data_IF_785907681246
#
_entry.id   IF_785907681246
#
_cell.length_a   1.000
_cell.length_b   1.000
_cell.length_c   1.000
_cell.angle_alpha   90.00
_cell.angle_beta   90.00
_cell.angle_gamma   90.00
#
_symmetry.space_group_name_H-M   'P 1'
#
loop_
_entity.id
_entity.type
_entity.pdbx_description
1 polymer ?
#
# COMPACT_ATOMS: atom_id res chain seq x y z
N UNK A 1 -13.09 -0.81 -12.28
CA UNK A 1 -14.06 -1.33 -11.25
C UNK A 1 -12.89 -2.84 -10.78
N UNK A 2 -12.83 -3.18 -9.41
CA UNK A 2 -12.36 -4.37 -9.36
C UNK A 2 -13.29 -5.29 -9.01
N UNK A 3 -13.15 -6.78 -9.96
CA UNK A 3 -13.93 -7.93 -9.22
C UNK A 3 -13.44 -8.98 -9.04
N UNK A 4 -13.58 -9.66 -7.99
CA UNK A 4 -12.99 -10.95 -7.20
C UNK A 4 -13.75 -11.76 -7.71
N UNK A 5 -13.36 -13.06 -8.12
CA UNK A 5 -13.66 -14.28 -8.63
C UNK A 5 -12.86 -15.67 -8.30
N UNK A 6 -13.33 -16.90 -8.14
CA UNK A 6 -12.66 -17.63 -7.76
C UNK A 6 -13.09 -18.97 -8.27
N UNK A 7 -14.02 -18.99 -9.38
CA UNK A 7 -14.50 -19.69 -10.63
C UNK A 7 -15.03 -18.74 -11.60
N UNK A 8 -14.12 -19.48 -12.68
CA UNK A 8 -15.12 -18.23 -14.16
C UNK A 8 -16.17 -19.01 -15.12
N UNK A 9 -16.26 -19.78 -14.15
CA UNK A 9 -17.71 -20.71 -15.02
C UNK A 9 -19.14 -20.34 -13.88
N UNK A 10 -18.66 -19.15 -12.73
CA UNK A 10 -19.79 -18.75 -11.87
C UNK A 10 -20.79 -18.18 -12.72
N UNK A 11 -21.78 -18.44 -12.38
CA UNK A 11 -23.22 -18.22 -13.48
C UNK A 11 -23.31 -16.45 -13.12
N UNK A 12 -22.97 -16.19 -12.10
CA UNK A 12 -22.85 -14.72 -11.54
C UNK A 12 -22.20 -13.57 -12.36
N UNK A 13 -21.02 -14.93 -12.30
CA UNK A 13 -20.00 -13.72 -12.93
C UNK A 13 -20.27 -13.03 -14.47
N UNK A 14 -21.06 -14.00 -15.01
CA UNK A 14 -21.70 -14.13 -16.53
C UNK A 14 -22.76 -13.01 -16.43
N UNK A 15 -23.28 -12.56 -15.17
CA UNK A 15 -24.35 -11.44 -15.44
C UNK A 15 -23.62 -10.07 -15.44
N UNK A 16 -22.15 -9.73 -15.31
CA UNK A 16 -22.14 -8.67 -14.93
C UNK A 16 -21.36 -8.44 -16.29
N UNK A 17 -21.69 -9.20 -17.88
CA UNK A 17 -21.35 -9.12 -19.26
C UNK A 17 -22.12 -8.94 -20.30
N UNK A 18 -22.19 -8.48 -20.90
CA UNK A 18 -23.15 -7.95 -22.24
C UNK A 18 -23.59 -9.56 -23.20
N UNK A 19 -22.44 -10.10 -23.04
CA UNK A 19 -22.69 -11.50 -24.22
C UNK A 19 -21.65 -12.83 -23.58
N UNK A 20 -22.54 -13.43 -23.24
CA UNK A 20 -21.33 -14.62 -22.50
C UNK A 20 -20.57 -15.51 -23.39
N UNK A 21 -20.76 -15.82 -24.88
CA UNK A 21 -19.99 -16.55 -25.23
C UNK A 21 -18.80 -15.59 -25.83
N UNK A 22 -18.73 -13.90 -25.93
CA UNK A 22 -17.85 -13.37 -26.27
C UNK A 22 -16.75 -13.60 -25.00
N UNK A 23 -17.38 -13.00 -23.81
CA UNK A 23 -16.14 -13.19 -22.62
C UNK A 23 -15.69 -14.35 -22.65
N UNK A 24 -16.20 -15.56 -22.28
CA UNK A 24 -16.04 -16.55 -22.68
C UNK A 24 -14.37 -16.56 -23.47
N UNK A 25 -14.52 -16.56 -24.81
CA UNK A 25 -13.49 -16.27 -25.96
C UNK A 25 -12.62 -15.69 -25.06
N UNK A 26 -13.42 -14.46 -25.02
CA UNK A 26 -11.58 -13.27 -24.37
C UNK A 26 -10.95 -13.63 -23.70
N UNK A 27 -11.79 -14.89 -22.27
CA UNK A 27 -10.65 -15.75 -21.22
C UNK A 27 -9.76 -16.10 -21.84
N UNK A 28 -10.44 -17.47 -22.97
CA UNK A 28 -9.39 -18.15 -23.67
C UNK A 28 -8.43 -17.46 -24.46
N UNK A 29 -8.21 -16.66 -24.89
CA UNK A 29 -7.44 -16.13 -25.87
C UNK A 29 -6.51 -15.44 -24.72
N UNK A 30 -7.02 -14.65 -23.44
CA UNK A 30 -6.39 -14.22 -22.57
C UNK A 30 -5.62 -15.39 -21.55
N UNK A 31 -5.72 -16.67 -21.54
CA UNK A 31 -5.34 -17.72 -20.87
C UNK A 31 -6.14 -17.26 -19.29
N UNK A 32 -7.21 -16.59 -18.82
CA UNK A 32 -7.49 -16.42 -17.97
C UNK A 32 -8.41 -17.90 -17.43
N UNK A 33 -7.68 -18.69 -16.50
CA UNK A 33 -8.82 -19.72 -16.45
C UNK A 33 -9.08 -19.79 -14.99
N UNK A 34 -9.10 -18.39 -13.98
CA UNK A 34 -9.21 -18.10 -12.34
C UNK A 34 -8.60 -19.03 -11.29
N UNK A 35 -7.33 -19.26 -11.68
CA UNK A 35 -6.23 -19.84 -11.00
C UNK A 35 -5.50 -18.68 -9.83
N UNK A 36 -4.74 -19.79 -8.72
CA UNK A 36 -4.25 -18.67 -8.32
C UNK A 36 -3.43 -17.67 -8.49
N UNK A 37 -3.96 -16.08 -8.07
CA UNK A 37 -3.05 -15.31 -8.73
C UNK A 37 -3.26 -14.70 -9.86
N UNK A 38 -3.92 -15.42 -11.13
CA UNK A 38 -4.54 -14.59 -12.44
C UNK A 38 -5.18 -13.25 -12.22
N UNK A 39 -5.01 -12.78 -13.20
CA UNK A 39 -5.48 -11.33 -13.11
C UNK A 39 -5.21 -10.57 -14.60
N UNK A 40 -6.77 -10.71 -14.82
CA UNK A 40 -7.50 -9.94 -16.34
C UNK A 40 -7.85 -8.70 -16.41
N UNK A 41 -7.22 -7.54 -17.33
CA UNK A 41 -8.05 -6.75 -17.43
C UNK A 41 -9.40 -6.87 -18.43
N UNK A 42 -10.74 -6.92 -18.11
CA UNK A 42 -11.65 -6.34 -19.23
C UNK A 42 -11.78 -5.45 -19.32
N UNK A 43 -12.01 -4.96 -20.87
CA UNK A 43 -12.70 -3.26 -21.69
C UNK A 43 -14.03 -3.55 -20.93
N UNK A 44 -14.42 -2.23 -20.91
CA UNK A 44 -15.59 -1.87 -20.59
C UNK A 44 -17.00 -2.36 -21.53
N UNK A 45 -16.65 -2.21 -23.19
CA UNK A 45 -17.31 -2.80 -23.75
C UNK A 45 -17.84 -4.16 -24.11
N UNK A 46 -16.95 -5.13 -22.72
CA UNK A 46 -17.63 -6.40 -22.52
C UNK A 46 -18.48 -6.38 -21.68
N UNK A 47 -18.86 -5.16 -20.67
CA UNK A 47 -19.87 -4.68 -19.44
C UNK A 47 -20.58 -4.00 -19.31
N UNK A 48 -21.75 -4.70 -18.60
CA UNK A 48 -22.73 -3.60 -18.53
C UNK A 48 -23.05 -2.43 -17.97
N UNK A 49 -22.08 -2.06 -16.67
CA UNK A 49 -21.47 -1.26 -16.52
C UNK A 49 -20.96 0.25 -16.95
N UNK A 50 -20.57 -0.15 -18.37
CA UNK A 50 -19.14 0.56 -18.67
C UNK A 50 -17.90 0.98 -18.37
N UNK A 51 -17.75 -0.24 -17.28
CA UNK A 51 -15.93 0.21 -16.88
C UNK A 51 -15.32 -0.29 -17.34
N UNK A 52 -13.86 -0.46 -17.17
CA UNK A 52 -12.75 -0.73 -17.08
C UNK A 52 -12.68 -2.01 -15.98
N UNK A 53 -12.50 -3.47 -15.93
CA UNK A 53 -12.92 -4.37 -14.99
C UNK A 53 -11.66 -5.34 -14.56
N UNK A 54 -11.13 -4.89 -13.50
CA UNK A 54 -10.14 -6.17 -13.16
C UNK A 54 -10.37 -7.22 -12.60
N UNK A 55 -10.44 -8.32 -13.32
CA UNK A 55 -11.00 -9.34 -13.04
C UNK A 55 -9.67 -9.86 -12.46
N UNK A 56 -9.68 -10.78 -10.64
CA UNK A 56 -8.50 -11.11 -9.96
C UNK A 56 -9.36 -12.43 -9.48
N UNK A 57 -8.25 -13.56 -9.76
CA UNK A 57 -8.98 -14.47 -8.66
C UNK A 57 -8.43 -14.77 -7.54
N UNK A 58 -9.29 -15.18 -6.70
CA UNK A 58 -8.50 -15.22 -5.56
C UNK A 58 -8.55 -16.71 -4.77
N UNK A 59 -8.61 -17.07 -5.65
CA UNK A 59 -8.45 -19.27 -5.71
C UNK A 59 -7.51 -19.17 -4.88
N UNK A 60 -7.18 -20.15 -3.49
CA UNK A 60 -6.31 -20.66 -2.49
C UNK A 60 -5.65 -19.13 -2.20
N UNK A 61 -6.00 -18.16 -2.04
CA UNK A 61 -5.92 -16.93 -1.31
C UNK A 61 -6.28 -17.17 0.05
N UNK A 62 -5.52 -17.67 1.25
CA UNK A 62 -5.90 -18.05 2.79
C UNK A 62 -5.72 -17.04 3.98
N UNK A 63 -4.66 -16.14 3.76
CA UNK A 63 -3.75 -15.85 4.50
C UNK A 63 -3.79 -13.98 3.91
N UNK A 64 -3.75 -13.23 4.87
CA UNK A 64 -3.07 -11.45 4.80
C UNK A 64 -2.23 -11.31 4.36
N UNK A 65 -1.00 -12.16 4.07
CA UNK A 65 0.13 -11.74 3.35
C UNK A 65 0.17 -12.20 1.64
N UNK A 66 -0.46 -13.26 1.53
CA UNK A 66 -0.88 -13.07 0.45
C UNK A 66 -1.96 -12.62 -0.30
N UNK A 67 -2.96 -12.12 0.61
CA UNK A 67 -3.95 -11.32 -0.01
C UNK A 67 -2.84 -9.66 -0.24
N UNK A 68 -2.57 -9.55 0.69
CA UNK A 68 -1.49 -8.11 0.62
C UNK A 68 -0.96 -8.19 -0.74
N UNK A 69 0.15 -9.00 -1.08
CA UNK A 69 1.03 -9.06 -2.17
C UNK A 69 0.19 -9.37 -3.29
N UNK A 70 -0.93 -9.74 -3.48
CA UNK A 70 -1.78 -9.49 -4.43
C UNK A 70 -2.46 -8.21 -4.81
N UNK A 71 -2.83 -7.68 -3.78
CA UNK A 71 -3.38 -5.92 -3.75
C UNK A 71 -2.20 -4.94 -4.29
N UNK A 72 -0.90 -5.48 -3.80
CA UNK A 72 0.36 -4.76 -4.75
C UNK A 72 0.77 -5.27 -6.30
N UNK A 73 0.80 -6.27 -6.37
CA UNK A 73 0.53 -7.02 -7.87
C UNK A 73 -0.73 -6.24 -9.02
N UNK A 74 -1.97 -6.25 -8.37
CA UNK A 74 -3.28 -5.68 -8.88
C UNK A 74 -2.77 -4.23 -8.91
N UNK A 75 -2.65 -3.21 -8.58
CA UNK A 75 -1.68 -1.88 -8.55
C UNK A 75 -1.24 -1.82 -9.88
N UNK A 76 -0.16 -2.61 -10.14
CA UNK A 76 0.58 -2.61 -11.38
C UNK A 76 -0.17 -2.64 -12.87
N UNK A 77 -1.90 -2.96 -12.46
CA UNK A 77 -2.55 -3.71 -13.98
C UNK A 77 -3.23 -2.72 -13.97
N UNK A 78 -3.12 -1.20 -13.21
CA UNK A 78 -4.58 -0.44 -13.34
C UNK A 78 -3.34 0.70 -13.77
N UNK A 79 -4.21 1.23 -14.53
CA UNK A 79 -3.69 3.35 -15.15
C UNK A 79 -3.94 3.71 -14.02
N UNK A 80 -3.38 4.64 -13.86
CA UNK A 80 -3.39 6.05 -13.14
C UNK A 80 -4.27 6.69 -12.89
N UNK A 81 -4.95 6.98 -13.98
CA UNK A 81 -6.29 7.93 -13.89
C UNK A 81 -7.96 6.78 -13.34
N UNK A 82 -7.74 6.39 -12.36
CA UNK A 82 -9.04 5.14 -12.42
C UNK A 82 -9.56 5.60 -10.99
N UNK A 83 -10.61 5.83 -10.19
CA UNK A 83 -11.14 5.33 -9.46
C UNK A 83 -11.36 4.19 -9.12
N UNK A 84 -11.15 3.33 -8.28
CA UNK A 84 -11.30 1.89 -7.99
C UNK A 84 -11.97 1.67 -7.23
N UNK A 85 -13.25 0.69 -7.34
CA UNK A 85 -13.97 0.40 -6.61
C UNK A 85 -14.27 -1.46 -6.28
N UNK A 86 -14.80 -2.14 -5.49
CA UNK A 86 -14.90 -3.46 -5.13
C UNK A 86 -16.12 -3.91 -5.41
N UNK A 87 -16.26 -5.05 -6.68
CA UNK A 87 -17.31 -5.74 -6.56
C UNK A 87 -17.25 -7.01 -5.50
N UNK A 88 -18.11 -6.68 -4.97
CA UNK A 88 -18.15 -8.02 -3.28
C UNK A 88 -19.25 -9.06 -3.58
N UNK A 89 -20.09 -8.43 -4.31
CA UNK A 89 -21.34 -9.37 -4.83
C UNK A 89 -21.19 -11.35 -5.27
N UNK A 90 -19.93 -11.31 -6.08
CA UNK A 90 -19.76 -12.84 -6.15
C UNK A 90 -18.94 -13.91 -5.54
N UNK A 91 -17.68 -12.92 -4.43
CA UNK A 91 -17.43 -13.79 -3.40
C UNK A 91 -17.02 -13.38 -2.43
N UNK A 92 -17.39 -13.96 -1.05
CA UNK A 92 -17.01 -13.61 0.28
C UNK A 92 -15.23 -13.66 0.20
N UNK A 93 -14.29 -12.42 0.26
CA UNK A 93 -12.97 -12.10 0.29
C UNK A 93 -13.29 -11.59 1.61
N UNK A 94 -13.12 -12.47 2.53
CA UNK A 94 -12.29 -11.75 3.91
C UNK A 94 -11.36 -10.75 4.36
N UNK A 95 -10.37 -11.29 3.28
CA UNK A 95 -8.56 -10.71 3.20
C UNK A 95 -8.85 -8.93 2.58
N UNK A 96 -10.40 -9.11 2.00
CA UNK A 96 -9.93 -7.66 1.58
C UNK A 96 -9.49 -6.72 1.51
N UNK A 97 -9.08 -6.42 3.23
CA UNK A 97 -8.50 -4.96 3.77
C UNK A 97 -6.97 -5.31 4.11
N UNK A 98 -6.38 -6.13 3.65
CA UNK A 98 -5.11 -6.81 3.52
C UNK A 98 -4.83 -6.70 2.39
N UNK A 99 -5.86 -7.20 1.13
CA UNK A 99 -5.28 -6.56 -0.47
C UNK A 99 -5.76 -5.07 -0.47
N UNK A 100 -6.47 -4.84 -0.05
CA UNK A 100 -6.50 -3.07 0.11
C UNK A 100 -5.06 -2.35 0.56
N UNK A 101 -4.74 -2.88 1.68
CA UNK A 101 -3.23 -2.01 2.37
C UNK A 101 -2.25 -2.62 1.33
N UNK A 102 -2.55 -3.55 0.74
CA UNK A 102 -1.26 -4.21 -0.07
C UNK A 102 -1.00 -2.90 -1.44
N UNK A 103 -2.66 -2.71 -2.59
CA UNK A 103 -2.43 -1.44 -2.94
C UNK A 103 -2.23 -0.08 -2.54
N UNK A 104 -2.53 -0.06 -1.38
CA UNK A 104 -1.87 0.90 -1.21
C UNK A 104 -0.27 1.67 -0.45
N UNK A 105 0.08 0.48 0.08
CA UNK A 105 1.90 -0.16 0.64
C UNK A 105 2.62 0.31 -1.45
N UNK A 106 1.94 -0.16 -2.03
CA UNK A 106 2.94 -0.27 -3.08
C UNK A 106 2.61 1.11 -4.18
N UNK A 107 2.40 2.08 -3.73
CA UNK A 107 2.20 3.23 -4.26
C UNK A 107 3.11 4.09 -3.68
N UNK A 108 4.76 3.47 -2.61
CA UNK A 108 5.24 4.11 -2.51
C UNK A 108 6.76 4.42 -3.34
N UNK A 109 6.65 5.74 -2.86
CA UNK A 109 8.21 6.56 -4.50
C UNK A 109 8.86 7.19 -3.01
N UNK A 110 9.97 7.31 -3.19
CA UNK A 110 11.18 7.71 -2.56
C UNK A 110 11.67 8.84 -3.89
N UNK A 111 11.42 9.86 -4.03
CA UNK A 111 11.82 10.82 -5.12
C UNK A 111 12.76 11.94 -4.63
N UNK A 112 12.59 12.52 -3.08
CA UNK A 112 13.33 13.67 -2.80
C UNK A 112 14.63 14.05 -2.81
N UNK A 113 15.20 13.31 -3.54
CA UNK A 113 16.66 13.45 -4.29
C UNK A 113 16.88 13.54 -6.05
N UNK A 114 15.75 13.30 -6.24
CA UNK A 114 15.53 13.11 -8.19
C UNK A 114 15.42 14.72 -8.77
N UNK A 115 16.07 15.58 -9.25
CA UNK A 115 15.93 16.17 -10.05
C UNK A 115 14.82 16.54 -10.46
N UNK A 116 13.83 15.12 -10.91
CA UNK A 116 12.59 15.29 -11.67
C UNK A 116 12.00 14.63 -10.74
N UNK A 117 11.05 14.96 -9.83
CA UNK A 117 9.55 14.37 -9.63
C UNK A 117 9.09 13.42 -10.35
N UNK A 118 8.89 12.29 -10.00
CA UNK A 118 7.96 11.34 -11.00
C UNK A 118 6.26 11.75 -10.51
N UNK A 119 5.97 13.34 -11.36
CA UNK A 119 4.56 13.56 -11.10
C UNK A 119 3.31 12.34 -11.05
N UNK A 120 4.04 11.44 -11.40
CA UNK A 120 3.34 10.10 -12.07
C UNK A 120 1.55 10.18 -11.17
N UNK A 121 0.92 9.93 -11.88
CA UNK A 121 -0.68 9.86 -11.29
C UNK A 121 -0.87 9.06 -10.15
N UNK A 122 -1.56 9.77 -8.71
CA UNK A 122 -1.63 9.04 -7.95
C UNK A 122 -2.91 8.05 -8.12
N UNK A 123 -2.67 6.64 -7.66
CA UNK A 123 -4.13 5.92 -8.19
C UNK A 123 -5.01 6.21 -6.70
N UNK A 124 -6.33 7.01 -7.27
CA UNK A 124 -7.16 7.43 -6.36
C UNK A 124 -8.09 5.91 -5.46
N UNK A 125 -7.58 5.47 -4.46
CA UNK A 125 -8.62 4.62 -4.19
C UNK A 125 -9.79 5.18 -3.91
N UNK A 126 -11.36 4.53 -4.06
CA UNK A 126 -12.35 5.06 -3.47
C UNK A 126 -12.44 4.97 -1.85
N UNK A 127 -12.71 6.42 -1.22
CA UNK A 127 -13.18 6.45 0.82
C UNK A 127 -13.81 5.16 1.16
N UNK A 128 -15.17 4.48 0.43
CA UNK A 128 -15.67 3.69 0.87
C UNK A 128 -14.73 2.18 1.25
N UNK A 129 -14.06 2.08 0.63
CA UNK A 129 -12.98 0.72 0.49
C UNK A 129 -11.99 1.03 1.14
N UNK A 130 -11.23 2.40 1.59
CA UNK A 130 -10.40 2.49 2.64
C UNK A 130 -10.69 2.93 4.35
N UNK A 131 -10.36 2.15 4.89
CA UNK A 131 -10.34 2.06 6.06
C UNK A 131 -9.31 3.19 6.67
N UNK A 132 -9.71 3.39 7.96
CA UNK A 132 -8.83 4.96 8.39
C UNK A 132 -7.56 3.91 8.86
N UNK A 133 -7.42 3.04 9.30
CA UNK A 133 -6.39 2.08 9.89
C UNK A 133 -5.76 1.71 9.11
N UNK A 134 -6.20 1.25 7.80
CA UNK A 134 -5.02 1.10 6.88
C UNK A 134 -4.58 2.60 5.90
N UNK A 135 -5.12 3.59 6.48
CA UNK A 135 -4.36 4.78 5.87
C UNK A 135 -3.27 5.24 7.08
N UNK A 136 -3.51 5.10 8.21
CA UNK A 136 -2.52 5.35 9.42
C UNK A 136 -1.32 4.78 9.09
N UNK A 137 -1.44 3.33 9.05
CA UNK A 137 -1.01 1.78 8.74
C UNK A 137 0.69 2.51 7.72
N UNK A 138 -0.50 2.67 6.60
CA UNK A 138 0.63 3.24 5.25
C UNK A 138 1.40 4.08 5.81
N UNK A 139 0.67 5.00 6.44
CA UNK A 139 1.30 6.22 6.14
C UNK A 139 2.87 6.24 7.24
N UNK A 140 2.25 5.26 8.54
CA UNK A 140 3.39 5.04 9.35
C UNK A 140 4.88 4.12 8.37
N UNK A 141 4.26 3.28 7.77
CA UNK A 141 5.18 2.42 6.79
C UNK A 141 5.87 3.45 6.05
N UNK A 142 5.35 4.05 5.44
CA UNK A 142 5.90 5.28 4.23
C UNK A 142 7.02 6.22 5.21
N UNK A 143 7.01 6.89 6.31
CA UNK A 143 7.42 7.19 6.88
C UNK A 143 8.75 6.51 7.52
N UNK A 144 8.86 5.11 7.56
CA UNK A 144 10.10 4.41 8.24
C UNK A 144 10.67 3.96 6.62
N UNK A 145 9.97 4.14 5.71
CA UNK A 145 11.08 3.66 4.32
C UNK A 145 11.68 5.12 3.87
N UNK A 146 10.88 6.35 4.30
CA UNK A 146 11.30 7.60 4.25
C UNK A 146 12.84 7.65 5.11
N UNK A 147 12.62 7.54 6.75
CA UNK A 147 13.58 7.26 6.95
C UNK A 147 14.59 6.30 6.83
N UNK A 148 14.25 4.99 6.68
CA UNK A 148 15.52 3.98 5.98
C UNK A 148 16.26 4.48 4.47
N UNK A 149 15.35 4.93 3.65
CA UNK A 149 15.66 5.43 2.36
C UNK A 149 16.69 7.13 2.46
N UNK A 150 16.77 7.97 3.25
CA UNK A 150 17.28 8.92 3.82
C UNK A 150 18.80 8.56 4.10
N UNK A 151 19.44 9.48 3.31
CA UNK A 151 21.33 9.18 3.31
C UNK A 151 21.74 9.11 4.93
N UNK A 152 22.68 8.97 5.15
CA UNK A 152 23.25 9.15 6.29
C UNK A 152 23.98 10.03 6.68
N UNK A 153 24.11 11.29 5.79
CA UNK A 153 24.56 12.51 5.88
C UNK A 153 23.65 13.82 6.06
N UNK A 154 22.24 13.34 5.87
CA UNK A 154 21.12 13.86 5.83
C UNK A 154 20.43 13.54 7.37
N UNK A 155 20.39 11.97 7.64
CA UNK A 155 19.48 11.46 8.63
C UNK A 155 20.78 11.23 10.11
N UNK A 156 20.65 12.49 10.59
CA UNK A 156 21.46 12.56 11.82
C UNK A 156 20.33 12.69 12.85
N UNK A 157 20.84 12.45 14.05
CA UNK A 157 19.88 12.14 15.19
C UNK A 157 19.11 13.60 15.05
N UNK A 158 19.87 14.79 15.16
CA UNK A 158 18.61 15.83 14.76
C UNK A 158 17.77 15.99 13.68
N UNK A 159 18.10 15.73 12.82
CA UNK A 159 16.99 15.51 11.63
C UNK A 159 15.99 14.73 12.31
N UNK A 160 15.91 13.27 12.78
CA UNK A 160 15.52 12.29 13.14
C UNK A 160 13.94 13.30 14.49
N UNK A 161 14.79 13.81 14.98
CA UNK A 161 13.97 14.35 15.99
C UNK A 161 13.37 15.45 15.24
N UNK A 162 13.70 16.61 14.16
CA UNK A 162 12.23 17.17 13.85
C UNK A 162 11.67 16.65 13.04
N UNK A 163 11.97 14.83 12.01
CA UNK A 163 11.02 14.50 11.50
C UNK A 163 9.57 14.27 12.61
N UNK A 164 10.20 13.65 13.94
CA UNK A 164 9.30 13.02 15.01
C UNK A 164 8.56 14.43 15.49
N UNK A 165 9.00 15.49 15.50
CA UNK A 165 8.65 16.51 15.78
C UNK A 165 7.14 17.46 15.22
N UNK A 166 7.41 16.98 13.33
CA UNK A 166 6.28 16.86 12.59
C UNK A 166 5.43 16.18 12.71
N UNK A 167 5.55 14.88 12.77
CA UNK A 167 4.88 13.66 13.09
C UNK A 167 3.76 13.79 13.95
N UNK A 168 4.14 14.68 15.08
CA UNK A 168 3.03 14.51 16.51
C UNK A 168 2.54 15.91 16.18
N UNK A 169 2.78 16.77 15.45
CA UNK A 169 2.58 18.56 15.48
C UNK A 169 1.20 19.37 16.09
N UNK A 170 -0.08 18.01 15.24
CA UNK A 170 -0.85 18.20 15.25
C UNK A 170 -2.36 17.34 16.14
N UNK A 171 -0.96 16.35 17.32
CA UNK A 171 -1.62 15.47 18.28
C UNK A 171 -0.95 16.22 19.87
N UNK A 172 -2.44 15.49 20.19
CA UNK A 172 -1.98 15.76 21.99
C UNK A 172 -0.66 15.10 22.73
N UNK A 173 0.21 15.23 21.85
CA UNK A 173 1.56 14.37 22.41
C UNK A 173 2.62 15.25 22.64
N UNK A 174 3.01 14.83 24.24
CA UNK A 174 4.13 15.64 24.66
C UNK A 174 5.60 14.97 23.81
N UNK A 175 6.48 15.18 23.59
CA UNK A 175 7.59 14.96 23.63
C UNK A 175 8.40 16.04 24.42
N UNK A 176 9.40 14.60 24.81
CA UNK A 176 10.94 15.51 26.23
C UNK A 176 11.66 14.63 25.21
N UNK A 177 12.59 15.62 24.74
CA UNK A 177 13.96 15.61 24.18
C UNK A 177 15.17 15.60 25.47
N UNK A 178 16.25 14.31 25.51
CA UNK A 178 16.80 14.80 26.46
C UNK A 178 18.29 14.38 25.32
N UNK A 179 19.67 15.00 25.99
CA UNK A 179 20.76 15.54 25.30
C UNK A 179 21.73 14.40 25.55
N UNK A 180 22.48 14.62 25.14
CA UNK A 180 23.72 13.80 26.03
C UNK A 180 24.57 14.14 27.31
N UNK A 181 24.26 15.37 27.80
CA UNK A 181 24.51 15.77 29.04
C UNK A 181 23.44 15.09 30.10
N UNK A 182 22.42 15.09 29.86
CA UNK A 182 21.32 14.41 30.62
C UNK A 182 21.20 13.31 30.60
N UNK A 183 21.86 11.92 29.50
CA UNK A 183 22.27 11.09 29.40
C UNK A 183 23.32 10.29 30.34
N UNK A 184 24.19 11.46 30.31
CA UNK A 184 25.46 10.84 31.50
C UNK A 184 25.26 11.34 32.43
N UNK A 185 24.10 12.37 32.67
CA UNK A 185 23.38 12.22 34.50
C UNK A 185 22.77 10.84 34.84
N UNK A 186 22.17 10.64 34.23
CA UNK A 186 20.85 9.78 34.43
C UNK A 186 21.64 8.19 34.13
N UNK A 187 22.78 8.00 33.71
CA UNK A 187 23.96 6.74 33.61
C UNK A 187 23.35 5.99 32.21
N UNK A 188 22.60 6.17 31.38
CA UNK A 188 22.80 5.85 30.17
C UNK A 188 23.88 5.53 29.19
N UNK A 189 25.08 4.91 29.79
CA UNK A 189 25.95 4.10 29.25
C UNK A 189 25.87 3.65 27.96
N UNK A 190 24.85 2.58 28.03
CA UNK A 190 24.71 2.20 26.64
C UNK A 190 24.84 2.88 25.47
N UNK A 191 23.66 4.08 25.50
CA UNK A 191 23.43 4.99 24.18
C UNK A 191 24.85 5.91 24.34
N UNK A 192 25.23 6.41 25.47
CA UNK A 192 26.45 7.25 25.09
C UNK A 192 27.86 6.36 24.86
N UNK A 193 28.20 4.79 25.21
CA UNK A 193 29.21 4.33 24.35
C UNK A 193 28.63 3.80 22.83
N UNK A 194 27.31 3.67 22.20
CA UNK A 194 27.47 3.60 20.81
C UNK A 194 28.26 4.67 20.51
N UNK A 195 27.37 6.06 20.91
CA UNK A 195 27.46 7.08 20.25
C UNK A 195 29.39 8.04 20.05
N UNK A 196 30.36 7.45 20.97
CA UNK A 196 31.28 7.41 20.84
C UNK A 196 31.72 7.67 19.58
N UNK A 197 31.48 7.04 18.40
CA UNK A 197 32.42 7.26 17.44
C UNK A 197 31.76 8.09 16.43
N UNK A 198 30.93 8.79 17.12
CA UNK A 198 30.31 9.69 16.05
C UNK A 198 30.44 11.47 16.75
N UNK A 199 30.54 12.07 15.26
CA UNK A 199 30.85 13.16 15.53
C UNK A 199 29.52 14.05 15.88
N UNK A 200 28.13 13.90 15.86
CA UNK A 200 26.74 13.92 15.93
C UNK A 200 26.51 13.49 17.87
N UNK A 201 25.59 13.93 18.61
CA UNK A 201 25.25 13.56 19.78
C UNK A 201 24.21 12.65 19.75
N UNK A 202 23.96 11.86 20.85
CA UNK A 202 23.04 11.17 21.23
C UNK A 202 21.82 11.52 21.66
N UNK A 203 20.75 11.03 21.69
CA UNK A 203 19.55 11.89 22.33
C UNK A 203 18.69 10.67 22.33
N UNK A 204 17.56 11.08 23.68
CA UNK A 204 16.78 10.15 23.49
C UNK A 204 15.42 10.81 23.69
N UNK A 205 14.30 10.16 22.95
CA UNK A 205 12.97 10.77 23.13
C UNK A 205 11.96 10.03 23.79
N UNK A 206 11.28 10.92 24.50
CA UNK A 206 10.46 10.11 25.27
C UNK A 206 8.54 10.91 25.51
#
# INVERSE_FOLDING_TARGET
>A
SILFVNDINNEKLLTYFINDDEIKDYFKIHNFNGKKKEMLLVPKQYLKDSKDTLLISISEISNDFDACYLGAVARTKINSECNITYETGLVDFSQVESFTLGMLLSGYKFDKYLSKKNDGEEITLDKSIVKSEQQVTRDAIFFVRDLVNTPTLDKTPEYFIDEVKKLIEDEDITLDIHNKEWLQKEGFGGVIGVSQGSAKEPYLLV
#
